data_IF_978429643109
#
_entry.id   IF_978429643109
#
_cell.length_a   1.000
_cell.length_b   1.000
_cell.length_c   1.000
_cell.angle_alpha   90.00
_cell.angle_beta   90.00
_cell.angle_gamma   90.00
#
_symmetry.space_group_name_H-M   'P 1'
#
loop_
_entity.id
_entity.type
_entity.pdbx_description
1 polymer ?
#
# COMPACT_ATOMS: atom_id res chain seq x y z
N UNK A 1 -7.91 15.23 4.84
CA UNK A 1 -7.91 14.02 4.90
C UNK A 1 -8.73 13.29 6.36
N UNK A 2 -8.87 11.90 5.94
CA UNK A 2 -9.34 11.44 7.60
C UNK A 2 -8.53 10.39 7.24
N UNK A 3 -8.16 9.65 8.07
CA UNK A 3 -7.89 7.70 8.50
C UNK A 3 -8.51 7.46 9.62
N UNK A 4 -9.44 6.29 9.06
CA UNK A 4 -10.58 5.55 9.45
C UNK A 4 -11.48 6.52 10.55
N UNK A 5 -12.08 7.41 9.48
CA UNK A 5 -12.47 8.56 10.26
C UNK A 5 -12.44 9.28 11.14
N UNK A 6 -11.22 9.22 11.23
CA UNK A 6 -10.05 10.61 11.48
C UNK A 6 -9.72 11.53 11.31
N UNK A 7 -9.81 12.88 11.23
CA UNK A 7 -8.99 13.61 10.68
C UNK A 7 -7.50 13.93 10.76
N UNK A 8 -6.92 13.92 9.83
CA UNK A 8 -5.16 14.05 9.64
C UNK A 8 -4.78 15.12 9.65
N UNK A 9 -4.44 16.05 10.96
CA UNK A 9 -3.83 17.51 11.07
C UNK A 9 -2.05 17.37 11.20
N UNK A 10 -1.61 17.49 10.50
CA UNK A 10 -0.05 17.62 9.83
C UNK A 10 0.45 18.97 11.13
N UNK A 11 1.30 18.55 11.96
CA UNK A 11 1.62 19.63 13.08
C UNK A 11 3.18 19.99 12.77
N UNK A 12 4.13 20.85 13.01
CA UNK A 12 5.18 21.15 12.96
C UNK A 12 5.96 19.94 13.34
N UNK A 13 6.98 19.32 12.63
CA UNK A 13 7.83 18.14 12.77
C UNK A 13 6.95 17.08 12.68
N UNK A 14 5.62 16.61 12.28
CA UNK A 14 5.37 15.61 11.94
C UNK A 14 5.75 14.60 10.97
N UNK A 15 5.46 13.14 10.80
CA UNK A 15 5.26 12.36 9.63
C UNK A 15 4.65 12.87 8.53
N UNK A 16 3.53 13.32 8.52
CA UNK A 16 2.38 13.16 7.70
C UNK A 16 2.82 14.87 6.89
N UNK A 17 2.79 15.35 5.95
CA UNK A 17 3.15 16.56 5.18
C UNK A 17 2.31 16.61 3.94
N UNK A 18 1.07 17.86 4.07
CA UNK A 18 0.49 18.01 2.68
C UNK A 18 0.72 19.20 1.89
N UNK A 19 0.75 18.70 0.58
CA UNK A 19 1.33 19.55 -0.02
C UNK A 19 0.60 19.93 -1.50
N UNK A 20 -0.05 20.25 -1.87
CA UNK A 20 -0.97 20.83 -3.61
C UNK A 20 -2.53 20.14 -3.35
N UNK A 21 -2.83 18.94 -1.99
CA UNK A 21 -3.90 18.88 -1.85
C UNK A 21 -3.31 17.39 -1.60
N UNK A 22 -2.21 17.12 -1.67
CA UNK A 22 -1.35 15.42 -1.50
C UNK A 22 -1.21 15.17 -0.22
N UNK A 23 -1.25 14.25 0.36
CA UNK A 23 -0.69 13.87 1.90
C UNK A 23 0.05 12.80 1.38
N UNK A 24 1.66 13.07 2.18
CA UNK A 24 3.00 12.08 2.07
C UNK A 24 3.13 11.92 3.28
N UNK A 25 3.45 10.61 3.84
CA UNK A 25 3.53 10.08 4.95
C UNK A 25 5.06 9.43 4.60
N UNK A 26 5.88 10.18 5.65
CA UNK A 26 7.25 9.85 5.47
C UNK A 26 7.31 8.54 6.88
N UNK A 27 8.05 7.45 6.57
CA UNK A 27 8.81 6.05 7.70
C UNK A 27 6.99 5.33 7.67
N UNK A 28 6.69 4.75 7.07
CA UNK A 28 5.57 3.90 7.15
C UNK A 28 5.46 3.38 8.15
N UNK A 29 4.46 3.56 8.82
CA UNK A 29 4.66 2.21 9.97
C UNK A 29 3.19 1.21 9.84
N UNK A 30 3.21 0.24 10.48
CA UNK A 30 1.80 -0.51 9.61
C UNK A 30 0.89 -0.46 10.68
N UNK A 31 1.18 -0.86 12.00
CA UNK A 31 -0.02 -0.12 12.94
C UNK A 31 -0.58 1.09 13.11
N UNK A 32 0.10 2.35 12.68
CA UNK A 32 -0.73 3.46 12.69
C UNK A 32 -1.18 3.72 10.80
N UNK A 33 -0.40 3.42 10.28
CA UNK A 33 -1.05 4.04 8.79
C UNK A 33 -1.57 3.36 7.95
N UNK A 34 -2.15 2.25 8.57
CA UNK A 34 -2.95 0.92 7.48
C UNK A 34 -4.23 1.14 7.55
N UNK A 35 -4.95 1.47 6.77
CA UNK A 35 -6.29 1.44 7.27
C UNK A 35 -7.36 2.71 5.81
N UNK A 36 -8.21 2.89 6.14
CA UNK A 36 -8.91 3.73 5.18
C UNK A 36 -8.73 5.12 5.21
N UNK A 37 -8.27 5.66 3.38
CA UNK A 37 -8.18 7.37 3.84
C UNK A 37 -9.30 7.56 3.42
N UNK A 38 -9.72 8.80 2.90
CA UNK A 38 -10.56 9.68 2.74
C UNK A 38 -9.85 11.30 2.30
N UNK A 39 -10.11 12.11 1.05
CA UNK A 39 -10.27 13.16 1.07
C UNK A 39 -11.00 13.94 1.31
N UNK A 40 -10.96 14.80 1.55
CA UNK A 40 -11.86 16.08 1.51
C UNK A 40 -11.70 17.14 1.03
N UNK A 41 -11.99 17.80 0.07
CA UNK A 41 -11.78 19.10 -0.75
C UNK A 41 -13.34 20.44 -0.19
N UNK A 42 -13.26 21.41 0.33
CA UNK A 42 -13.71 22.36 0.98
C UNK A 42 -13.30 24.15 -0.46
N UNK A 43 -14.33 24.21 -0.79
CA UNK A 43 -14.37 25.56 -1.04
C UNK A 43 -15.80 26.53 -0.84
N UNK A 44 -15.96 27.95 -1.13
CA UNK A 44 -16.88 28.57 -0.64
C UNK A 44 -18.25 28.29 -1.00
N UNK A 45 -18.86 27.24 -1.78
CA UNK A 45 -20.35 26.79 -2.33
C UNK A 45 -20.24 25.35 -1.79
N UNK A 46 -18.74 24.52 -0.95
CA UNK A 46 -19.59 23.21 -0.52
C UNK A 46 -18.22 22.44 0.00
N UNK A 47 -18.17 21.07 0.06
CA UNK A 47 -17.35 20.34 0.48
C UNK A 47 -17.92 19.12 -0.14
N UNK A 48 -16.66 18.88 -1.04
CA UNK A 48 -16.58 17.06 -1.82
C UNK A 48 -15.75 15.83 -0.92
N UNK A 49 -16.78 14.59 -1.10
CA UNK A 49 -15.51 13.76 -0.07
C UNK A 49 -15.42 12.77 -1.72
N UNK A 50 -14.12 12.49 -1.15
CA UNK A 50 -13.31 11.06 -2.04
C UNK A 50 -13.90 10.18 -2.17
N UNK A 51 -13.66 8.72 -3.50
CA UNK A 51 -14.09 7.76 -2.81
C UNK A 51 -12.82 7.31 -1.62
N UNK A 52 -13.35 5.99 -1.14
CA UNK A 52 -12.12 5.55 -0.16
C UNK A 52 -10.99 5.30 -1.11
N UNK A 53 -9.74 4.89 0.44
CA UNK A 53 -8.48 4.14 -0.33
C UNK A 53 -8.04 3.05 0.89
N UNK A 54 -7.88 1.82 0.28
CA UNK A 54 -6.98 1.29 1.63
C UNK A 54 -5.47 1.33 1.16
N UNK A 55 -5.14 1.88 2.81
CA UNK A 55 -3.81 1.68 2.41
C UNK A 55 -3.09 0.25 3.22
N UNK A 56 -2.22 -0.17 2.08
CA UNK A 56 -1.69 -1.21 2.92
C UNK A 56 -0.40 -1.12 2.74
N UNK A 57 0.55 -2.50 3.83
CA UNK A 57 2.03 -2.20 3.38
C UNK A 57 2.36 -3.56 3.01
N UNK A 58 2.57 -3.55 1.54
CA UNK A 58 3.33 -4.81 1.06
C UNK A 58 4.82 -5.09 2.01
N UNK A 59 5.23 -6.69 2.41
CA UNK A 59 6.35 -7.14 2.53
C UNK A 59 6.66 -8.91 2.02
N UNK A 60 7.79 -9.19 2.10
CA UNK A 60 8.06 -10.55 1.32
C UNK A 60 9.37 -10.62 2.28
N UNK A 61 9.04 -12.16 3.19
CA UNK A 61 10.12 -12.57 3.92
C UNK A 61 11.08 -13.76 3.23
N UNK A 62 12.13 -13.66 3.90
CA UNK A 62 13.16 -14.53 3.06
C UNK A 62 12.89 -15.72 3.21
N UNK A 63 13.34 -16.82 2.20
CA UNK A 63 12.48 -17.81 2.02
C UNK A 63 13.54 -18.77 3.30
N UNK A 64 13.05 -19.76 3.63
CA UNK A 64 13.59 -20.54 5.18
C UNK A 64 15.45 -21.38 4.25
N UNK A 65 16.34 -20.96 5.26
CA UNK A 65 17.57 -21.70 4.30
C UNK A 65 17.37 -23.49 4.75
N UNK A 66 16.43 -24.00 5.23
CA UNK A 66 16.86 -25.54 5.72
C UNK A 66 16.44 -26.26 4.19
N UNK A 67 17.32 -26.73 3.87
CA UNK A 67 17.20 -28.20 2.96
C UNK A 67 15.95 -28.89 2.87
N UNK A 68 15.51 -29.09 1.68
CA UNK A 68 14.67 -29.57 1.09
C UNK A 68 14.60 -31.12 0.93
N UNK A 69 13.76 -32.30 1.84
CA UNK A 69 13.97 -33.48 1.43
C UNK A 69 13.55 -34.04 -0.30
N UNK A 70 15.24 -34.89 -0.55
CA UNK A 70 14.62 -35.41 -2.09
C UNK A 70 13.46 -35.80 -2.76
N UNK A 71 13.59 -35.34 -3.72
CA UNK A 71 12.05 -36.36 -4.56
C UNK A 71 12.36 -37.32 -5.33
N UNK A 72 11.87 -38.46 -4.84
CA UNK A 72 12.06 -39.83 -5.84
C UNK A 72 11.18 -40.62 -6.53
N UNK A 73 10.51 -40.07 -8.17
CA UNK A 73 10.21 -40.88 -8.62
C UNK A 73 10.48 -42.01 -9.80
N UNK A 74 9.60 -42.69 -10.73
CA UNK A 74 9.54 -43.56 -11.66
C UNK A 74 10.10 -42.85 -12.62
N UNK A 75 10.55 -43.75 -13.65
CA UNK A 75 10.55 -43.07 -15.25
C UNK A 75 9.53 -43.25 -15.80
N UNK A 76 9.02 -42.16 -16.33
CA UNK A 76 8.00 -42.22 -16.78
C UNK A 76 6.36 -41.27 -16.33
N UNK A 77 6.54 -41.27 -14.97
CA UNK A 77 6.10 -40.52 -14.15
C UNK A 77 6.44 -39.34 -13.84
N UNK A 78 5.35 -38.58 -13.98
CA UNK A 78 5.40 -36.56 -13.97
C UNK A 78 5.68 -36.77 -12.56
N UNK A 79 6.10 -35.24 -11.81
CA UNK A 79 6.21 -34.86 -10.78
C UNK A 79 6.10 -33.34 -10.60
N UNK A 80 5.25 -33.06 -9.51
CA UNK A 80 5.66 -31.43 -9.19
C UNK A 80 6.00 -30.93 -7.84
N UNK A 81 6.97 -29.92 -7.82
CA UNK A 81 8.00 -29.54 -7.12
C UNK A 81 7.21 -28.47 -6.63
N UNK A 82 6.81 -28.27 -5.41
CA UNK A 82 6.32 -27.28 -4.59
C UNK A 82 7.21 -25.94 -4.32
N UNK A 83 6.76 -25.10 -4.48
CA UNK A 83 7.37 -23.65 -4.24
C UNK A 83 7.99 -23.36 -3.15
N UNK A 84 6.81 -23.40 -1.93
CA UNK A 84 6.80 -23.25 -0.82
C UNK A 84 6.84 -21.81 -0.66
N UNK A 85 6.29 -20.71 -1.08
CA UNK A 85 6.33 -18.84 -0.65
C UNK A 85 7.13 -18.68 0.35
N UNK A 86 7.54 -17.80 1.10
CA UNK A 86 7.72 -17.61 2.38
C UNK A 86 6.47 -16.21 2.28
N UNK A 87 6.58 -16.00 3.74
CA UNK A 87 5.40 -14.88 4.15
C UNK A 87 5.42 -13.80 3.43
N UNK A 88 4.64 -13.78 3.21
CA UNK A 88 4.11 -12.01 2.36
C UNK A 88 3.03 -11.47 1.92
N UNK A 89 2.68 -10.37 1.98
CA UNK A 89 1.11 -9.93 1.91
C UNK A 89 1.64 -8.45 0.65
N UNK A 90 0.29 -7.94 0.00
CA UNK A 90 -0.01 -7.29 -1.19
C UNK A 90 0.37 -7.89 -2.25
N UNK A 91 -0.72 -7.76 -3.15
CA UNK A 91 -0.09 -8.72 -4.46
C UNK A 91 0.82 -7.98 -4.98
N UNK A 92 1.20 -8.39 -6.55
CA UNK A 92 2.41 -7.39 -7.37
C UNK A 92 1.89 -6.36 -7.56
N UNK A 93 1.62 -5.00 -6.63
CA UNK A 93 1.52 -3.79 -6.51
C UNK A 93 2.66 -3.40 -7.46
N UNK A 94 2.65 -2.24 -7.83
CA UNK A 94 4.12 -1.85 -8.25
C UNK A 94 4.64 -0.95 -7.10
N UNK A 95 5.77 -1.06 -6.79
CA UNK A 95 6.31 -0.45 -5.89
C UNK A 95 5.60 1.50 -5.87
N UNK A 96 4.72 1.14 -4.50
CA UNK A 96 4.18 2.50 -4.43
C UNK A 96 5.33 3.93 -3.59
N UNK A 97 5.86 4.71 -4.26
CA UNK A 97 5.90 5.82 -4.10
C UNK A 97 5.13 6.47 -2.76
N UNK A 98 5.29 6.77 -1.76
CA UNK A 98 4.39 7.31 -0.05
C UNK A 98 3.83 8.38 -0.78
N UNK A 99 3.05 8.71 -2.19
CA UNK A 99 2.17 9.92 -1.81
C UNK A 99 0.83 9.41 -2.60
N UNK A 100 -0.39 10.03 -1.80
CA UNK A 100 -1.71 9.66 -1.61
C UNK A 100 -2.21 11.45 -2.52
N UNK A 101 -2.99 11.32 -3.50
CA UNK A 101 -3.11 12.28 -4.10
C UNK A 101 -4.88 12.78 -4.03
N UNK A 102 -4.89 13.78 -3.85
CA UNK A 102 -6.74 14.88 -4.06
C UNK A 102 -6.77 15.89 -4.69
N UNK A 103 -7.44 15.05 -5.89
CA UNK A 103 -7.55 16.47 -6.56
C UNK A 103 -9.37 16.56 -6.96
N UNK A 104 -9.45 17.76 -7.75
CA UNK A 104 -10.96 18.41 -7.35
C UNK A 104 -11.99 17.00 -8.26
N UNK A 105 -11.04 16.11 -9.26
CA UNK A 105 -11.53 15.36 -9.61
C UNK A 105 -11.60 13.55 -9.12
N UNK A 106 -12.43 13.62 -8.32
CA UNK A 106 -12.45 12.50 -7.40
C UNK A 106 -11.78 10.96 -8.36
N UNK A 107 -10.62 10.90 -8.67
CA UNK A 107 -10.32 9.48 -9.11
C UNK A 107 -8.83 9.35 -8.15
N UNK A 108 -9.14 8.39 -6.86
CA UNK A 108 -7.60 8.06 -6.37
C UNK A 108 -7.09 6.24 -6.35
N UNK A 109 -6.74 6.58 -7.90
CA UNK A 109 -5.83 5.87 -8.12
C UNK A 109 -4.64 5.68 -7.37
N UNK A 110 -5.09 4.62 -6.16
CA UNK A 110 -3.42 3.79 -5.46
C UNK A 110 -2.55 3.07 -6.45
N UNK A 111 -1.67 3.57 -7.30
CA UNK A 111 -0.75 3.62 -7.91
C UNK A 111 -0.17 5.04 -9.05
N UNK A 112 0.81 5.61 -8.51
CA UNK A 112 1.54 6.49 -9.27
C UNK A 112 2.93 5.37 -10.07
N UNK A 113 2.44 5.76 -11.18
CA UNK A 113 3.47 4.95 -12.16
C UNK A 113 5.09 5.70 -11.76
N UNK A 114 5.91 4.28 -11.79
CA UNK A 114 7.52 4.29 -12.07
C UNK A 114 7.61 5.41 -13.33
N UNK A 115 7.72 6.47 -13.32
CA UNK A 115 8.49 7.54 -14.69
C UNK A 115 9.40 6.78 -14.22
N UNK A 116 10.72 6.34 -15.71
CA UNK A 116 11.49 5.87 -16.26
C UNK A 116 12.59 7.19 -16.30
#
# INVERSE_FOLDING_TARGET
WKLNDSFIVPRSGSRYALTGGNLRISHLNKEEDVGIYQCLATNSFGTIVSREASLHIAYLENFKTQSRSPVRVREGQGVVLLCGPPPHSGGCLPVCTHVLYCSLSVYLDVCVQTQT
#
